data_IF_517767841131
#
_entry.id   IF_517767841131
#
_cell.length_a   1.000
_cell.length_b   1.000
_cell.length_c   1.000
_cell.angle_alpha   90.00
_cell.angle_beta   90.00
_cell.angle_gamma   90.00
#
_symmetry.space_group_name_H-M   'P 1'
#
loop_
_entity.id
_entity.type
_entity.pdbx_description
1 polymer ?
#
# COMPACT_ATOMS: atom_id res chain seq x y z
N UNK A 1 15.26 -14.14 -25.47
CA UNK A 1 14.16 -14.30 -24.95
C UNK A 1 14.37 -13.56 -23.72
N UNK A 2 12.63 -12.94 -23.35
CA UNK A 2 12.43 -11.95 -21.96
C UNK A 2 12.60 -13.15 -20.94
N UNK A 3 13.20 -12.69 -19.99
CA UNK A 3 13.53 -13.35 -19.06
C UNK A 3 11.70 -13.38 -17.99
N UNK A 4 11.37 -14.03 -17.03
CA UNK A 4 10.32 -13.90 -16.53
C UNK A 4 10.44 -12.75 -15.59
N UNK A 5 11.24 -12.46 -14.92
CA UNK A 5 11.32 -10.88 -14.54
C UNK A 5 11.13 -9.84 -15.45
N UNK A 6 11.24 -9.83 -16.34
CA UNK A 6 11.17 -8.88 -17.23
C UNK A 6 9.45 -8.61 -18.03
N UNK A 7 8.84 -9.85 -17.64
CA UNK A 7 7.76 -9.95 -18.39
C UNK A 7 6.96 -9.98 -16.94
N UNK A 8 7.18 -9.84 -15.62
CA UNK A 8 6.49 -9.44 -14.25
C UNK A 8 7.37 -8.12 -13.65
N UNK A 9 6.29 -7.34 -13.35
CA UNK A 9 6.80 -5.92 -12.69
C UNK A 9 7.14 -6.88 -11.69
N UNK A 10 8.10 -6.08 -10.71
CA UNK A 10 8.30 -5.91 -9.81
C UNK A 10 6.73 -5.67 -9.02
N UNK A 11 6.63 -6.24 -7.16
CA UNK A 11 5.47 -6.38 -7.02
C UNK A 11 6.22 -5.39 -5.39
N UNK A 12 5.46 -4.38 -4.95
CA UNK A 12 5.68 -3.68 -3.53
C UNK A 12 3.96 -4.36 -2.85
N UNK A 13 4.38 -4.62 -1.53
CA UNK A 13 3.53 -5.06 -0.85
C UNK A 13 3.29 -3.80 0.79
N UNK A 14 2.19 -2.99 0.78
CA UNK A 14 1.89 -2.30 2.22
C UNK A 14 1.18 -3.42 3.36
N UNK A 15 1.84 -3.28 4.21
CA UNK A 15 0.91 -3.80 5.28
C UNK A 15 1.14 -2.75 6.27
N UNK A 16 -0.31 -2.88 6.66
CA UNK A 16 -0.74 -1.57 7.51
C UNK A 16 -2.17 -1.73 8.75
N UNK A 17 -1.82 -1.64 9.80
CA UNK A 17 -2.69 -1.73 11.07
C UNK A 17 -2.97 -0.53 11.59
N UNK A 18 -4.45 -0.30 12.38
CA UNK A 18 -4.33 0.97 13.23
C UNK A 18 -5.93 0.62 13.91
N UNK A 19 -6.03 1.32 14.85
CA UNK A 19 -7.70 1.14 15.75
C UNK A 19 -8.28 1.23 14.28
N UNK A 20 -9.54 0.49 14.14
CA UNK A 20 -10.41 0.71 13.30
C UNK A 20 -11.19 2.30 13.29
N UNK A 21 -11.42 2.52 12.26
CA UNK A 21 -12.14 4.12 11.87
C UNK A 21 -13.01 4.27 10.46
N UNK A 22 -13.61 5.11 10.82
CA UNK A 22 -14.67 4.89 9.51
C UNK A 22 -13.31 6.15 8.38
N UNK A 23 -13.53 5.44 7.16
CA UNK A 23 -12.60 5.94 6.13
C UNK A 23 -11.57 5.36 5.49
N UNK A 24 -10.89 4.54 6.51
CA UNK A 24 -9.70 4.65 6.29
C UNK A 24 -9.32 3.35 4.82
N UNK A 25 -10.90 2.96 4.06
CA UNK A 25 -10.55 2.15 3.08
C UNK A 25 -10.37 3.06 1.91
N UNK A 26 -11.33 3.86 1.93
CA UNK A 26 -11.13 5.08 0.92
C UNK A 26 -10.12 5.68 0.87
N UNK A 27 -9.26 6.30 2.56
CA UNK A 27 -8.00 6.97 1.70
C UNK A 27 -7.22 6.15 1.60
N UNK A 28 -6.96 4.88 1.78
CA UNK A 28 -5.90 4.04 1.42
C UNK A 28 -6.21 3.92 -0.32
N UNK A 29 -7.76 3.50 -0.81
CA UNK A 29 -7.65 4.09 -2.49
C UNK A 29 -6.86 5.04 -2.63
N UNK A 30 -7.46 5.78 -2.21
CA UNK A 30 -7.56 7.16 -2.88
C UNK A 30 -6.12 7.55 -3.23
N UNK A 31 -5.26 7.17 -2.00
CA UNK A 31 -3.95 7.32 -2.03
C UNK A 31 -2.94 6.60 -3.29
N UNK A 32 -3.38 5.39 -3.56
CA UNK A 32 -3.06 4.67 -4.45
C UNK A 32 -3.74 5.46 -6.18
N UNK A 33 -4.73 5.66 -5.74
CA UNK A 33 -5.47 6.24 -7.27
C UNK A 33 -4.45 6.87 -7.14
N UNK A 34 -4.31 8.45 -7.08
CA UNK A 34 -3.84 9.79 -6.93
C UNK A 34 -2.18 9.70 -7.30
N UNK A 35 -1.79 8.12 -6.97
CA UNK A 35 -0.45 8.42 -7.62
C UNK A 35 -0.32 7.47 -8.82
N UNK A 36 -0.88 7.13 -9.23
CA UNK A 36 -1.50 6.04 -10.47
C UNK A 36 -0.69 4.87 -10.13
N UNK A 37 -1.00 4.22 -8.91
CA UNK A 37 -0.32 2.74 -8.60
C UNK A 37 -2.17 2.19 -8.17
N UNK A 38 -1.29 0.94 -8.70
CA UNK A 38 -2.76 -0.04 -9.41
C UNK A 38 -2.97 -1.10 -8.23
N UNK A 39 -3.83 -1.16 -6.78
CA UNK A 39 -3.74 -2.18 -6.32
C UNK A 39 -4.44 -3.36 -7.16
N UNK A 40 -3.42 -4.30 -6.97
CA UNK A 40 -3.91 -5.53 -8.04
C UNK A 40 -4.33 -6.47 -6.91
N UNK A 41 -3.86 -6.70 -5.44
CA UNK A 41 -4.48 -7.18 -4.60
C UNK A 41 -4.42 -6.37 -3.09
N UNK A 42 -5.65 -6.73 -2.48
CA UNK A 42 -6.17 -6.34 -1.28
C UNK A 42 -6.81 -7.45 -0.57
N UNK A 43 -6.15 -7.44 0.48
CA UNK A 43 -6.95 -7.99 1.94
C UNK A 43 -7.06 -7.26 3.02
N UNK A 44 -8.30 -7.87 3.70
CA UNK A 44 -7.93 -6.79 5.38
C UNK A 44 -9.11 -8.07 6.58
N UNK A 45 -8.81 -7.58 7.43
CA UNK A 45 -9.83 -8.22 8.57
C UNK A 45 -9.74 -6.96 9.53
N UNK A 46 -11.00 -6.92 10.38
CA UNK A 46 -10.76 -6.33 11.27
C UNK A 46 -11.05 -7.53 12.47
N UNK A 47 -10.24 -7.43 13.69
CA UNK A 47 -9.82 -8.20 14.78
C UNK A 47 -10.28 -7.05 16.46
N UNK A 48 -11.08 -7.45 16.82
CA UNK A 48 -11.51 -6.66 18.11
C UNK A 48 -11.15 -5.35 18.14
N UNK A 49 -11.46 -4.88 17.24
CA UNK A 49 -11.65 -3.33 16.95
C UNK A 49 -10.23 -2.70 16.57
N UNK A 50 -9.62 -3.61 15.98
CA UNK A 50 -7.85 -3.71 15.21
C UNK A 50 -8.67 -4.20 13.73
N UNK A 51 -8.21 -2.81 12.88
CA UNK A 51 -8.14 -2.87 11.26
C UNK A 51 -6.73 -3.69 11.10
N UNK A 52 -6.29 -4.17 10.03
CA UNK A 52 -5.35 -4.33 9.06
C UNK A 52 -5.64 -4.68 7.85
N UNK A 53 -4.71 -4.67 7.34
CA UNK A 53 -4.67 -4.51 5.78
C UNK A 53 -3.29 -4.68 5.02
N UNK A 54 -3.41 -6.16 3.77
CA UNK A 54 -2.23 -5.73 3.00
C UNK A 54 -2.60 -5.45 1.98
N UNK A 55 -1.71 -4.43 1.10
CA UNK A 55 -2.04 -3.98 -0.33
C UNK A 55 -0.75 -4.56 -0.92
N UNK A 56 -1.48 -5.10 -2.40
CA UNK A 56 0.02 -5.30 -3.20
C UNK A 56 -0.67 -4.63 -5.22
N UNK A 57 0.91 -3.90 -4.89
CA UNK A 57 1.11 -3.53 -6.48
C UNK A 57 1.91 -3.32 -7.48
N UNK A 58 2.09 -3.56 -8.61
CA UNK A 58 3.02 -3.65 -9.39
C UNK A 58 3.60 -2.18 -9.33
N UNK A 59 4.96 -2.18 -9.38
CA UNK A 59 6.11 -1.08 -9.67
C UNK A 59 5.77 -0.97 -11.25
N UNK A 60 5.66 0.44 -11.17
CA UNK A 60 5.25 1.03 -12.71
C UNK A 60 6.40 2.11 -13.23
N UNK A 61 5.60 2.83 -13.93
CA UNK A 61 6.77 4.00 -14.22
C UNK A 61 6.28 5.09 -13.14
N UNK A 62 5.20 5.06 -12.83
CA UNK A 62 4.49 6.11 -11.48
C UNK A 62 5.32 6.00 -10.56
N UNK A 63 6.70 4.71 -10.17
CA UNK A 63 6.99 4.87 -9.02
C UNK A 63 7.89 5.65 -8.60
N UNK A 64 8.00 6.11 -8.36
CA UNK A 64 9.12 7.10 -8.01
C UNK A 64 10.22 6.15 -7.45
N UNK A 65 10.43 6.19 -5.68
CA UNK A 65 10.77 5.35 -4.72
C UNK A 65 10.62 5.37 -3.35
N UNK A 66 10.97 4.50 -2.66
CA UNK A 66 10.50 3.36 -0.98
C UNK A 66 10.76 5.11 -0.72
N UNK A 67 11.18 5.86 -0.47
CA UNK A 67 11.64 7.35 0.26
C UNK A 67 10.44 8.42 0.51
N UNK A 68 10.46 8.05 -1.73
CA UNK A 68 8.95 8.98 -1.36
C UNK A 68 7.85 8.63 -1.08
N UNK A 69 7.48 7.24 -1.20
CA UNK A 69 6.61 6.51 -0.76
C UNK A 69 6.35 7.02 0.76
N UNK A 70 7.23 6.01 1.84
CA UNK A 70 7.45 6.76 2.71
C UNK A 70 7.03 7.75 3.49
N UNK A 71 7.80 8.63 2.62
CA UNK A 71 7.49 10.06 3.34
C UNK A 71 5.90 10.54 2.60
N UNK A 72 5.28 10.61 2.21
CA UNK A 72 3.93 10.55 1.73
C UNK A 72 3.15 9.57 2.04
N UNK A 73 3.16 8.32 2.42
CA UNK A 73 2.37 7.75 3.32
C UNK A 73 2.73 7.96 4.87
N UNK A 74 3.18 8.33 5.22
CA UNK A 74 3.66 8.60 6.72
C UNK A 74 2.37 9.75 7.15
N UNK A 75 2.31 10.76 6.12
CA UNK A 75 1.43 11.63 6.68
C UNK A 75 0.11 11.01 6.77
N UNK A 76 -0.61 10.14 5.59
CA UNK A 76 -1.83 9.64 6.04
C UNK A 76 -1.47 8.72 7.24
N UNK A 77 -0.89 7.62 7.26
CA UNK A 77 -0.72 7.08 8.60
C UNK A 77 -1.38 7.29 10.02
N UNK A 78 -0.82 8.85 9.88
CA UNK A 78 -0.40 9.61 11.32
C UNK A 78 -2.10 10.06 11.38
N UNK A 79 -2.80 10.20 10.36
CA UNK A 79 -3.99 10.71 10.36
C UNK A 79 -4.96 9.50 11.22
N UNK A 80 -4.63 7.97 11.17
CA UNK A 80 -5.16 7.01 12.32
C UNK A 80 -4.47 6.14 13.27
N UNK A 81 -3.08 7.29 13.35
CA UNK A 81 -1.91 6.93 14.13
C UNK A 81 -1.24 5.06 14.20
N UNK A 82 -1.36 4.87 12.50
CA UNK A 82 -1.16 3.71 11.99
C UNK A 82 0.09 3.12 11.91
N UNK A 83 0.27 1.76 12.35
CA UNK A 83 1.97 1.58 11.91
C UNK A 83 1.65 0.75 10.10
N UNK A 84 2.64 0.73 9.86
CA UNK A 84 2.80 0.37 8.29
C UNK A 84 4.56 -0.15 7.59
N UNK A 85 4.43 -1.15 7.04
CA UNK A 85 5.73 -1.69 6.93
C UNK A 85 5.68 -1.49 5.43
N UNK A 86 6.60 -1.80 4.38
CA UNK A 86 6.61 -1.59 3.23
C UNK A 86 7.54 -2.56 2.94
N UNK A 87 7.30 -2.89 1.76
CA UNK A 87 7.85 -5.02 1.35
C UNK A 87 7.46 -4.93 -0.24
N UNK A 88 9.11 -5.51 -0.67
CA UNK A 88 9.52 -5.44 -2.24
C UNK A 88 9.88 -6.69 -2.39
N UNK A 89 8.93 -7.55 -3.41
CA UNK A 89 8.84 -8.98 -3.64
C UNK A 89 9.33 -9.35 -4.86
#
# INVERSE_FOLDING_TARGET
>A
MVSPSSDNPAIAALLFSCVDAVGIIADLANFFAERGLNISRYEEYTDDGHFFSRLEWPLNDRWEDEAAFDKEFTAMAQRYQASFDVRFM
#
